data_IF_969700430376
#
_entry.id   IF_969700430376
#
_cell.length_a   1.000
_cell.length_b   1.000
_cell.length_c   1.000
_cell.angle_alpha   90.00
_cell.angle_beta   90.00
_cell.angle_gamma   90.00
#
_symmetry.space_group_name_H-M   'P 1'
#
loop_
_entity.id
_entity.type
_entity.pdbx_description
1 polymer ?
#
# COMPACT_ATOMS: atom_id res chain seq x y z
N UNK A 1 52.23 9.12 6.32
CA UNK A 1 50.74 9.09 6.02
C UNK A 1 50.30 8.36 6.72
N UNK A 2 49.39 8.64 7.54
CA UNK A 2 48.61 7.21 8.84
C UNK A 2 47.70 6.39 8.16
N UNK A 3 48.00 4.94 8.26
CA UNK A 3 47.14 4.15 8.14
C UNK A 3 46.10 4.02 8.77
N UNK A 4 45.81 4.64 10.07
CA UNK A 4 44.90 4.99 10.97
C UNK A 4 43.64 5.60 9.75
N UNK A 5 43.72 6.60 8.85
CA UNK A 5 42.52 7.32 8.37
C UNK A 5 42.47 6.72 7.47
N UNK A 6 42.02 5.47 6.75
CA UNK A 6 41.87 4.44 5.49
C UNK A 6 40.81 3.63 5.99
N UNK A 7 40.70 3.45 7.37
CA UNK A 7 39.75 2.23 7.75
C UNK A 7 38.10 3.08 8.43
N UNK A 8 38.39 4.16 8.58
CA UNK A 8 37.42 4.72 8.93
C UNK A 8 36.09 5.40 7.82
N UNK A 9 36.64 5.39 6.54
CA UNK A 9 36.30 5.31 5.09
C UNK A 9 35.17 4.53 4.79
N UNK A 10 35.33 3.10 4.93
CA UNK A 10 34.46 1.73 4.73
C UNK A 10 33.41 1.54 5.79
N UNK A 11 33.24 2.44 7.23
CA UNK A 11 32.00 1.57 8.16
C UNK A 11 31.17 2.78 7.13
N UNK A 12 31.42 3.33 6.73
CA UNK A 12 29.74 5.03 6.18
C UNK A 12 29.22 4.75 5.08
N UNK A 13 29.51 3.28 4.27
CA UNK A 13 29.37 2.86 2.68
C UNK A 13 27.92 1.39 3.08
N UNK A 14 27.68 1.00 4.34
CA UNK A 14 26.91 -0.11 4.44
C UNK A 14 25.45 0.21 4.90
N UNK A 15 25.00 1.57 5.37
CA UNK A 15 23.75 2.01 5.38
C UNK A 15 22.98 2.35 3.97
N UNK A 16 23.96 2.37 2.89
CA UNK A 16 23.38 2.45 1.84
C UNK A 16 22.65 1.48 0.65
N UNK A 17 22.85 0.17 1.20
CA UNK A 17 22.16 -0.90 0.69
C UNK A 17 20.71 -1.40 0.77
N UNK A 18 19.69 -0.28 1.27
CA UNK A 18 18.28 -0.21 1.12
C UNK A 18 17.51 -0.65 0.47
N UNK A 19 17.45 -1.40 -0.56
CA UNK A 19 16.56 -0.96 -1.85
C UNK A 19 16.18 -2.42 -1.72
N UNK A 20 15.70 -2.73 -0.46
CA UNK A 20 15.68 -4.39 -0.82
C UNK A 20 13.45 -4.34 -0.60
N UNK A 21 13.13 -5.17 -0.98
CA UNK A 21 11.56 -5.60 -1.15
C UNK A 21 10.73 -4.87 0.31
N UNK A 22 9.89 -3.82 -0.04
CA UNK A 22 9.15 -3.68 1.09
C UNK A 22 8.31 -4.60 2.11
N UNK A 23 8.85 -4.98 3.09
CA UNK A 23 8.68 -5.59 4.16
C UNK A 23 7.13 -4.56 5.11
N UNK A 24 6.54 -5.48 5.35
CA UNK A 24 5.08 -5.29 5.93
C UNK A 24 4.86 -6.06 7.25
N UNK A 25 4.61 -4.93 8.44
CA UNK A 25 4.06 -5.88 9.75
C UNK A 25 2.81 -5.49 9.82
N UNK A 26 2.16 -6.37 10.37
CA UNK A 26 0.78 -5.84 10.89
C UNK A 26 0.42 -5.35 12.30
N UNK A 27 -0.06 -4.15 11.66
CA UNK A 27 -0.71 -2.84 12.96
C UNK A 27 -2.22 -2.93 13.06
N UNK A 28 -3.14 -4.03 13.02
CA UNK A 28 -4.43 -4.02 12.97
C UNK A 28 -4.98 -4.08 14.68
N UNK A 29 -3.61 -4.61 15.67
CA UNK A 29 -4.38 -4.16 16.93
C UNK A 29 -4.06 -2.45 17.36
N UNK A 30 -3.41 -1.97 16.48
CA UNK A 30 -3.26 -0.29 16.95
C UNK A 30 -4.75 0.20 15.94
N UNK A 31 -5.09 -0.39 15.55
CA UNK A 31 -5.64 0.43 14.23
C UNK A 31 -7.21 0.09 14.58
N UNK A 32 -7.36 -0.71 15.96
CA UNK A 32 -8.74 -0.89 15.57
C UNK A 32 -10.25 -0.36 15.70
N UNK A 33 -9.79 1.02 15.55
CA UNK A 33 -11.10 1.39 15.23
C UNK A 33 -11.94 1.64 14.17
N UNK A 34 -10.60 1.38 12.80
CA UNK A 34 -11.43 0.80 11.42
C UNK A 34 -11.31 -0.11 11.00
N UNK A 35 -10.69 -1.22 11.72
CA UNK A 35 -11.14 -2.36 11.50
C UNK A 35 -12.39 -2.91 11.46
N UNK A 36 -12.74 -4.19 10.25
CA UNK A 36 -14.24 -4.31 10.25
C UNK A 36 -15.21 -3.13 9.92
N UNK A 37 -15.23 -1.97 9.74
CA UNK A 37 -15.97 -0.74 9.65
C UNK A 37 -16.38 -0.50 7.57
N UNK A 38 -17.13 -0.16 7.63
CA UNK A 38 -17.48 -0.36 6.53
C UNK A 38 -17.69 1.18 5.86
N UNK A 39 -17.15 1.50 4.69
CA UNK A 39 -17.02 2.90 3.98
C UNK A 39 -17.10 2.96 2.89
N UNK A 40 -17.26 4.07 2.30
CA UNK A 40 -17.54 4.69 1.20
C UNK A 40 -16.76 5.78 0.79
N UNK A 41 -16.44 5.65 -0.61
CA UNK A 41 -15.91 6.52 -1.76
C UNK A 41 -16.44 7.75 -1.69
N UNK A 42 -15.40 8.94 -0.90
CA UNK A 42 -16.54 10.87 -1.62
C UNK A 42 -15.79 10.85 -2.62
N UNK A 43 -14.91 10.70 -3.16
CA UNK A 43 -14.14 10.97 -4.66
C UNK A 43 -13.66 9.57 -5.37
N UNK A 44 -13.14 9.76 -6.34
CA UNK A 44 -12.41 8.68 -7.46
C UNK A 44 -10.65 9.01 -6.82
N UNK A 45 -10.88 7.46 -6.01
CA UNK A 45 -9.15 6.90 -6.75
C UNK A 45 -8.76 6.27 -7.40
N UNK A 46 -8.16 5.68 -7.20
CA UNK A 46 -6.88 4.69 -8.72
C UNK A 46 -7.09 4.02 -7.83
N UNK A 47 -7.25 2.25 -8.17
CA UNK A 47 -6.63 0.82 -7.74
C UNK A 47 -5.55 1.06 -9.04
N UNK A 48 -4.61 0.18 -8.40
CA UNK A 48 -3.07 -0.66 -9.82
C UNK A 48 -3.33 -1.69 -9.09
N UNK A 49 -3.48 -2.63 -10.25
CA UNK A 49 -2.74 -4.05 -10.32
C UNK A 49 -1.49 -3.97 -10.30
N UNK A 50 -0.88 -4.29 -9.26
CA UNK A 50 0.75 -4.75 -8.64
C UNK A 50 1.38 -5.69 -9.22
N UNK A 51 2.19 -6.58 -10.01
CA UNK A 51 3.05 -7.30 -10.39
C UNK A 51 4.76 -7.25 -9.29
N UNK A 52 4.81 -8.18 -8.18
CA UNK A 52 6.38 -8.64 -7.78
C UNK A 52 7.21 -8.83 -8.40
N UNK A 53 6.72 -9.62 -9.48
CA UNK A 53 7.58 -10.79 -10.41
C UNK A 53 8.22 -9.77 -11.28
N UNK A 54 9.28 -9.50 -11.96
CA UNK A 54 9.75 -9.26 -13.29
C UNK A 54 9.85 -11.02 -14.31
N UNK A 55 8.87 -10.53 -15.06
CA UNK A 55 8.38 -11.98 -15.97
C UNK A 55 7.92 -11.89 -17.42
N UNK A 56 7.72 -12.38 -18.09
CA UNK A 56 7.22 -12.40 -19.39
C UNK A 56 5.50 -12.02 -19.02
N UNK A 57 5.61 -13.10 -18.12
CA UNK A 57 3.87 -13.21 -17.80
C UNK A 57 3.99 -12.30 -16.56
N UNK A 58 2.74 -11.13 -16.92
CA UNK A 58 2.70 -9.70 -15.65
C UNK A 58 1.38 -10.60 -15.03
N UNK A 59 1.80 -11.38 -13.67
CA UNK A 59 0.56 -11.53 -13.12
C UNK A 59 0.31 -10.55 -11.68
N UNK A 60 -0.61 -9.77 -11.32
CA UNK A 60 -1.45 -9.54 -10.46
C UNK A 60 -1.29 -9.95 -8.98
N UNK A 61 0.04 -9.34 -8.67
CA UNK A 61 -0.31 -10.29 -6.84
C UNK A 61 -1.14 -9.42 -5.71
N UNK A 62 -1.21 -8.09 -6.04
CA UNK A 62 -2.39 -7.46 -5.32
C UNK A 62 -2.60 -5.98 -5.95
N UNK A 63 -3.29 -5.21 -5.32
CA UNK A 63 -3.90 -4.08 -5.94
C UNK A 63 -3.77 -2.50 -4.45
N UNK A 64 -3.06 -2.11 -5.65
CA UNK A 64 -2.83 -0.46 -4.71
C UNK A 64 -3.76 0.32 -4.72
N UNK A 65 -4.20 1.14 -3.55
CA UNK A 65 -5.12 2.36 -3.88
C UNK A 65 -4.82 3.38 -3.62
N UNK A 66 -4.78 4.63 -4.12
CA UNK A 66 -4.16 5.83 -3.56
C UNK A 66 -4.31 6.58 -5.09
N UNK A 67 -4.16 8.13 -4.75
CA UNK A 67 -3.98 9.53 -5.60
C UNK A 67 -2.60 9.87 -5.46
N UNK A 68 -1.84 10.41 -6.63
CA UNK A 68 -2.04 10.59 -7.58
C UNK A 68 -2.13 9.18 -8.44
N UNK A 69 -1.59 8.06 -7.62
CA UNK A 69 -1.12 6.62 -8.18
C UNK A 69 0.08 6.77 -8.33
N UNK A 70 0.74 5.56 -9.33
CA UNK A 70 2.31 5.22 -10.16
C UNK A 70 1.74 4.37 -11.08
N UNK A 71 3.09 4.30 -12.28
CA UNK A 71 3.36 4.13 -13.40
C UNK A 71 4.60 3.41 -13.04
N UNK A 72 4.94 2.15 -13.79
CA UNK A 72 5.88 1.56 -14.32
C UNK A 72 5.67 0.63 -14.43
N UNK A 73 6.75 -0.64 -14.63
CA UNK A 73 6.80 -1.92 -15.08
C UNK A 73 6.08 -2.73 -14.63
N UNK A 74 5.91 -2.60 -13.19
CA UNK A 74 5.19 -3.55 -12.47
C UNK A 74 3.42 -3.42 -11.91
N UNK A 75 3.12 -2.28 -13.19
CA UNK A 75 1.55 -1.86 -13.19
C UNK A 75 1.28 -2.65 -14.38
N UNK A 76 0.16 -3.77 -13.53
CA UNK A 76 -0.54 -4.73 -14.44
C UNK A 76 -2.12 -3.99 -15.35
N UNK A 77 -2.75 -3.13 -14.69
CA UNK A 77 -3.81 -2.26 -15.05
C UNK A 77 -3.92 -1.56 -13.81
N UNK A 78 -4.66 -0.31 -14.43
CA UNK A 78 -5.14 1.15 -13.73
C UNK A 78 -6.47 1.22 -13.99
N UNK A 79 -7.24 1.09 -12.96
CA UNK A 79 -9.03 1.35 -12.88
C UNK A 79 -9.29 2.63 -11.87
N UNK A 80 -10.27 3.58 -12.35
CA UNK A 80 -10.88 4.17 -11.32
C UNK A 80 -11.88 3.44 -10.45
N UNK A 81 -11.79 3.86 -9.01
CA UNK A 81 -12.94 3.44 -8.11
C UNK A 81 -13.31 4.68 -7.71
N UNK A 82 -14.89 5.07 -8.67
CA UNK A 82 -15.85 5.87 -8.68
C UNK A 82 -16.34 6.09 -7.11
N UNK A 83 -16.54 7.57 -7.22
CA UNK A 83 -17.33 8.02 -5.68
C UNK A 83 -18.42 7.10 -5.76
N UNK A 84 -18.75 6.69 -4.07
CA UNK A 84 -19.81 5.41 -4.12
C UNK A 84 -19.66 4.59 -4.02
N UNK A 85 -18.20 4.01 -4.08
CA UNK A 85 -17.56 2.43 -4.23
C UNK A 85 -17.69 2.85 -2.61
N UNK A 86 -18.41 0.83 -2.39
CA UNK A 86 -18.73 0.60 -0.68
C UNK A 86 -17.19 -0.09 -0.46
N UNK A 87 -16.25 -0.54 0.47
CA UNK A 87 -15.36 -1.02 0.86
C UNK A 87 -15.35 -1.27 2.36
N UNK A 88 -14.97 -2.55 2.97
CA UNK A 88 -14.89 -3.13 4.21
C UNK A 88 -13.28 -3.01 4.85
N UNK A 89 -12.81 -2.70 5.92
CA UNK A 89 -11.92 -2.70 6.56
C UNK A 89 -11.29 -3.70 7.19
N UNK A 90 -10.53 -4.77 6.36
CA UNK A 90 -10.21 -5.87 7.27
C UNK A 90 -9.09 -5.85 8.35
N UNK A 91 -7.90 -5.26 7.69
CA UNK A 91 -6.72 -5.57 8.19
C UNK A 91 -6.24 -4.09 8.19
N UNK A 92 -4.81 -3.57 8.67
CA UNK A 92 -3.63 -2.59 8.64
C UNK A 92 -2.16 -3.42 8.78
N UNK A 93 -1.56 -2.45 7.85
CA UNK A 93 -0.36 -2.76 8.17
C UNK A 93 0.69 -2.09 7.90
N UNK A 94 2.04 -2.04 8.15
CA UNK A 94 2.73 -0.66 8.10
C UNK A 94 4.24 -1.19 7.40
N UNK A 95 4.93 -0.42 6.42
CA UNK A 95 6.19 -1.01 5.88
C UNK A 95 6.85 -1.10 7.52
N UNK A 96 7.94 -1.86 7.48
CA UNK A 96 8.72 -2.28 8.42
C UNK A 96 10.09 -1.73 8.15
N UNK A 97 10.55 -1.78 6.99
CA UNK A 97 11.47 -1.51 6.25
C UNK A 97 11.92 0.00 5.57
N UNK A 98 11.37 0.98 5.55
CA UNK A 98 10.85 1.82 5.03
C UNK A 98 11.48 2.73 6.13
N UNK A 99 12.68 3.27 6.55
CA UNK A 99 13.08 4.80 7.23
C UNK A 99 12.59 6.05 7.52
N UNK A 100 12.10 6.51 5.92
CA UNK A 100 11.79 8.09 4.88
C UNK A 100 10.48 7.41 4.87
N UNK A 101 9.69 6.62 4.39
CA UNK A 101 8.44 6.80 3.88
C UNK A 101 7.19 5.31 5.20
N UNK A 102 7.51 5.72 6.15
CA UNK A 102 6.64 4.66 7.10
C UNK A 102 5.10 4.85 6.34
N UNK A 103 5.01 3.79 5.77
CA UNK A 103 3.14 3.56 4.62
C UNK A 103 2.67 2.50 5.64
N UNK A 104 1.79 3.21 5.96
CA UNK A 104 0.37 2.47 6.59
C UNK A 104 -0.74 2.31 5.39
N UNK A 105 -1.19 1.02 5.28
CA UNK A 105 -1.89 1.01 4.15
C UNK A 105 -3.09 -0.20 5.11
N UNK A 106 -4.35 0.04 4.92
CA UNK A 106 -5.52 -0.80 5.47
C UNK A 106 -5.79 -1.72 3.90
N UNK A 107 -5.87 -3.05 4.57
CA UNK A 107 -6.25 -4.00 3.83
C UNK A 107 -7.81 -3.90 3.31
N UNK A 108 -8.48 -3.51 2.35
CA UNK A 108 -9.89 -3.53 2.07
C UNK A 108 -10.80 -4.49 1.27
N UNK A 109 -11.73 -5.17 1.72
CA UNK A 109 -12.44 -6.05 0.43
C UNK A 109 -13.40 -4.75 -0.35
N UNK A 110 -13.61 -4.44 -1.58
CA UNK A 110 -14.81 -4.09 -2.31
C UNK A 110 -16.01 -4.35 -2.23
N UNK A 111 -17.26 -4.08 -2.10
CA UNK A 111 -18.45 -4.29 -2.34
C UNK A 111 -19.20 -3.58 -3.62
N UNK A 112 -19.67 -4.10 -4.62
CA UNK A 112 -19.16 -5.49 -5.36
C UNK A 112 -17.72 -5.32 -5.06
N UNK A 113 -17.15 -6.71 -5.65
CA UNK A 113 -15.64 -6.39 -5.87
C UNK A 113 -15.41 -6.84 -7.36
N UNK A 114 -14.47 -5.53 -8.00
CA UNK A 114 -14.19 -5.62 -9.58
C UNK A 114 -13.37 -6.83 -9.56
N UNK A 115 -13.85 -7.36 -11.28
CA UNK A 115 -13.56 -8.52 -11.79
C UNK A 115 -11.83 -8.27 -11.69
N UNK A 116 -11.08 -7.19 -12.13
CA UNK A 116 -9.41 -7.50 -11.76
C UNK A 116 -9.15 -7.43 -10.63
N UNK A 117 -9.85 -7.52 -9.14
CA UNK A 117 -9.37 -7.50 -8.39
C UNK A 117 -8.98 -9.59 -7.60
N UNK A 118 -10.53 -10.14 -8.36
CA UNK A 118 -10.31 -11.10 -8.24
C UNK A 118 -9.30 -11.56 -7.33
N UNK A 119 -9.42 -12.26 -6.03
CA UNK A 119 -8.54 -13.35 -5.09
C UNK A 119 -7.46 -12.94 -4.86
N UNK A 120 -7.13 -11.41 -5.22
CA UNK A 120 -6.06 -10.51 -4.65
C UNK A 120 -6.42 -9.89 -3.86
N UNK A 121 -5.70 -9.50 -2.57
CA UNK A 121 -5.59 -8.44 -1.36
C UNK A 121 -5.87 -6.70 -1.96
N UNK A 122 -6.50 -6.02 -2.07
CA UNK A 122 -6.15 -4.44 -2.10
C UNK A 122 -6.17 -4.08 -1.01
N UNK A 123 -5.15 -2.94 -0.92
CA UNK A 123 -4.85 -1.94 0.18
C UNK A 123 -4.80 -0.66 -0.39
N UNK A 124 -5.80 0.08 0.35
CA UNK A 124 -5.81 1.42 0.77
C UNK A 124 -4.57 2.19 1.24
N UNK A 125 -4.28 3.17 1.37
CA UNK A 125 -2.70 4.23 1.91
C UNK A 125 -3.89 4.74 2.82
N UNK A 126 -3.13 4.28 3.93
CA UNK A 126 -3.73 5.69 4.91
C UNK A 126 -4.27 6.87 4.87
N UNK A 127 -2.99 7.49 4.09
CA UNK A 127 -3.32 8.91 3.38
C UNK A 127 -4.50 9.65 2.76
N UNK A 128 -5.40 8.14 2.00
CA UNK A 128 -6.72 8.39 1.86
C UNK A 128 -7.57 8.41 2.49
N UNK A 129 -7.64 7.92 3.79
CA UNK A 129 -8.85 8.41 4.63
C UNK A 129 -8.87 9.56 5.15
N UNK A 130 -9.26 10.57 4.32
CA UNK A 130 -9.41 12.02 4.56
C UNK A 130 -10.62 11.93 5.01
N UNK A 131 -11.39 12.88 5.68
CA UNK A 131 -12.97 12.89 5.84
C UNK A 131 -13.83 13.84 4.14
N UNK A 132 -12.73 13.89 3.30
CA UNK A 132 -13.87 14.40 2.12
C UNK A 132 -13.48 13.48 1.37
N UNK A 133 -12.74 12.24 1.31
CA UNK A 133 -12.24 11.58 0.68
C UNK A 133 -13.20 10.07 1.20
N UNK A 134 -12.74 9.48 1.88
CA UNK A 134 -13.68 8.32 2.96
C UNK A 134 -14.42 8.77 4.14
N UNK A 135 -15.72 8.18 3.81
CA UNK A 135 -16.70 7.99 4.66
C UNK A 135 -16.83 6.50 5.49
N UNK A 136 -16.12 6.68 6.47
CA UNK A 136 -16.61 5.29 7.21
C UNK A 136 -17.52 5.68 8.47
N UNK A 137 -17.95 4.28 8.61
CA UNK A 137 -19.49 4.18 9.66
C UNK A 137 -19.59 2.83 10.62
N UNK A 138 -20.53 2.61 11.17
CA UNK A 138 -20.95 1.15 10.86
C UNK A 138 -22.18 1.20 10.62
N UNK A 139 -22.05 0.11 9.69
CA UNK A 139 -23.27 -0.49 8.89
C UNK A 139 -24.26 -0.35 9.20
N UNK A 140 -25.46 0.03 9.13
CA UNK A 140 -26.91 0.09 9.70
C UNK A 140 -27.07 -1.88 10.20
#
# INVERSE_FOLDING_TARGET
MDKHKLILACLAATALSGCGEAAYRDVSGEHGDLIGTQCVLLETLRAHGVTKGFGPEKKTDFVSIWNPGFRGSEVTFVMPLEAGTRMRVLAARECSNCPFEPMLEYRVELVPEPAEFEGRPAFVRAASFLPHQVRCGQAP
#
